data_IF_650864047058
#
_entry.id   IF_650864047058
#
_cell.length_a   1.000
_cell.length_b   1.000
_cell.length_c   1.000
_cell.angle_alpha   90.00
_cell.angle_beta   90.00
_cell.angle_gamma   90.00
#
_symmetry.space_group_name_H-M   'P 1'
#
loop_
_entity.id
_entity.type
_entity.pdbx_description
1 polymer ?
#
# COMPACT_ATOMS: atom_id res chain seq x y z
N UNK A 1 -11.43 12.21 -30.74
CA UNK A 1 -11.06 12.64 -29.72
C UNK A 1 -11.66 12.13 -28.42
N UNK A 2 -12.78 11.52 -28.03
CA UNK A 2 -13.03 10.73 -27.14
C UNK A 2 -12.42 9.68 -26.84
N UNK A 3 -11.91 8.84 -27.68
CA UNK A 3 -10.75 7.59 -27.78
C UNK A 3 -9.63 8.40 -26.82
N UNK A 4 -9.15 9.90 -27.53
CA UNK A 4 -7.61 10.22 -26.71
C UNK A 4 -8.22 10.64 -25.12
N UNK A 5 -9.18 11.14 -25.04
CA UNK A 5 -9.17 11.38 -23.51
C UNK A 5 -9.67 10.20 -22.39
N UNK A 6 -9.81 9.14 -22.72
CA UNK A 6 -10.30 7.75 -22.56
C UNK A 6 -8.77 7.07 -22.60
N UNK A 7 -8.06 7.26 -22.71
CA UNK A 7 -7.11 6.68 -22.96
C UNK A 7 -5.98 7.44 -21.92
N UNK A 8 -5.85 8.66 -21.81
CA UNK A 8 -5.39 9.46 -21.10
C UNK A 8 -5.93 9.24 -19.98
N UNK A 9 -7.37 8.76 -19.43
CA UNK A 9 -7.70 8.50 -17.98
C UNK A 9 -7.61 6.93 -17.54
N UNK A 10 -7.21 5.98 -18.55
CA UNK A 10 -5.98 4.85 -18.50
C UNK A 10 -5.64 4.62 -17.68
N UNK A 11 -4.41 5.62 -18.55
CA UNK A 11 -3.05 6.15 -17.67
C UNK A 11 -2.88 6.59 -16.88
N UNK A 12 -3.37 7.51 -16.73
CA UNK A 12 -3.66 8.66 -15.14
C UNK A 12 -4.02 7.23 -14.38
N UNK A 13 -4.78 6.38 -14.21
CA UNK A 13 -5.42 5.70 -13.44
C UNK A 13 -3.98 4.68 -12.81
N UNK A 14 -3.72 3.90 -14.28
CA UNK A 14 -2.46 3.28 -14.04
C UNK A 14 -1.22 3.79 -13.16
N UNK A 15 -1.09 5.19 -13.37
CA UNK A 15 0.37 5.83 -12.67
C UNK A 15 0.27 5.91 -11.13
N UNK A 16 -1.19 6.12 -11.31
CA UNK A 16 -2.06 6.09 -9.61
C UNK A 16 -1.59 4.79 -8.90
N UNK A 17 -2.20 4.05 -9.43
CA UNK A 17 -2.21 2.15 -8.75
C UNK A 17 -0.82 2.23 -8.64
N UNK A 18 0.26 2.56 -9.34
CA UNK A 18 1.42 2.45 -9.26
C UNK A 18 1.85 2.74 -8.26
N UNK A 19 1.75 4.36 -7.83
CA UNK A 19 2.11 5.12 -6.95
C UNK A 19 1.68 4.70 -5.61
N UNK A 20 0.24 4.15 -5.68
CA UNK A 20 -0.02 3.57 -4.44
C UNK A 20 0.55 2.56 -3.64
N UNK A 21 0.75 1.63 -4.93
CA UNK A 21 2.01 0.58 -4.81
C UNK A 21 2.99 0.45 -4.43
N UNK A 22 3.86 1.47 -4.60
CA UNK A 22 4.84 1.71 -4.39
C UNK A 22 4.79 2.35 -2.79
N UNK A 23 4.01 2.91 -2.62
CA UNK A 23 3.75 3.72 -0.74
C UNK A 23 3.54 2.86 -0.23
N UNK A 24 2.95 1.39 -0.23
CA UNK A 24 2.32 0.40 0.41
C UNK A 24 3.42 -1.08 0.75
N UNK A 25 4.23 -0.92 -0.43
CA UNK A 25 5.63 -1.26 -0.22
C UNK A 25 6.85 -0.83 0.88
N UNK A 26 6.74 0.58 0.63
CA UNK A 26 7.25 1.50 1.32
C UNK A 26 6.72 0.68 3.07
N UNK A 27 6.04 1.46 2.86
CA UNK A 27 5.62 1.19 4.46
C UNK A 27 5.46 -0.49 5.36
N UNK A 28 5.56 -1.29 4.09
CA UNK A 28 5.79 -2.67 4.34
C UNK A 28 6.96 -2.95 4.93
N UNK A 29 8.12 -2.53 4.35
CA UNK A 29 9.67 -2.24 4.62
C UNK A 29 9.60 -1.76 6.21
N UNK A 30 9.29 -0.28 5.76
CA UNK A 30 9.22 0.60 7.32
C UNK A 30 8.44 -0.16 8.65
N UNK A 31 7.45 -1.05 9.00
CA UNK A 31 7.49 -1.39 9.49
C UNK A 31 8.31 -2.80 9.79
N UNK A 32 8.50 -3.67 8.95
CA UNK A 32 9.24 -5.11 9.12
C UNK A 32 10.49 -4.33 9.96
N UNK A 33 11.11 -2.87 9.36
CA UNK A 33 12.55 -2.69 9.97
C UNK A 33 11.81 -2.35 11.31
N UNK A 34 11.11 -1.56 11.83
CA UNK A 34 10.81 -0.74 12.99
C UNK A 34 10.15 -2.51 14.31
N UNK A 35 10.29 -3.18 13.86
CA UNK A 35 10.25 -4.23 14.29
C UNK A 35 11.59 -4.47 14.96
N UNK A 36 12.56 -4.10 14.49
CA UNK A 36 14.15 -4.39 15.33
C UNK A 36 14.50 -3.07 16.19
N UNK A 37 13.98 -2.42 16.14
CA UNK A 37 13.98 -0.62 16.65
C UNK A 37 13.20 -1.04 17.60
N UNK A 38 12.53 -1.35 17.77
CA UNK A 38 11.36 -1.34 19.29
C UNK A 38 11.97 -2.59 20.13
N UNK A 39 13.16 -2.07 21.42
CA UNK A 39 13.16 -2.71 22.55
C UNK A 39 12.10 -3.29 23.18
N UNK A 40 12.02 -4.83 23.88
CA UNK A 40 10.28 -5.38 24.65
C UNK A 40 9.27 -5.07 23.63
N UNK A 41 9.06 -5.15 22.66
CA UNK A 41 7.65 -4.90 21.77
C UNK A 41 6.57 -5.75 22.67
N UNK A 42 5.71 -4.56 23.20
CA UNK A 42 4.37 -5.15 23.63
C UNK A 42 3.75 -5.44 22.62
N UNK A 43 2.69 -6.64 23.61
CA UNK A 43 1.12 -6.86 22.68
C UNK A 43 0.59 -5.99 22.07
N UNK A 44 -0.41 -5.28 22.54
CA UNK A 44 -0.71 -3.83 22.16
C UNK A 44 0.59 -3.49 20.52
N UNK A 45 1.72 -3.30 20.73
CA UNK A 45 2.86 -2.74 19.63
C UNK A 45 2.61 -3.34 18.84
N UNK A 46 2.64 -4.82 18.97
CA UNK A 46 2.77 -6.02 17.81
C UNK A 46 1.64 -6.21 17.13
N UNK A 47 -0.09 -5.78 17.79
CA UNK A 47 -0.87 -5.27 17.28
C UNK A 47 -1.48 -4.83 16.60
N UNK A 48 -0.80 -3.03 16.49
CA UNK A 48 -0.92 -2.03 15.85
C UNK A 48 -0.33 -2.32 14.90
N UNK A 49 1.39 -3.29 14.89
CA UNK A 49 2.14 -3.09 13.64
C UNK A 49 1.29 -4.07 12.89
N UNK A 50 0.82 -5.10 13.44
CA UNK A 50 -0.17 -6.27 12.47
C UNK A 50 -1.17 -5.57 11.53
N UNK A 51 -1.73 -4.60 12.61
CA UNK A 51 -3.23 -4.02 11.96
C UNK A 51 -3.25 -3.07 10.68
N UNK A 52 -1.34 -2.30 10.47
CA UNK A 52 -0.88 -1.52 9.53
C UNK A 52 -0.72 -1.97 8.34
N UNK A 53 -0.14 -3.17 8.68
CA UNK A 53 0.47 -4.67 7.71
C UNK A 53 -0.80 -5.45 7.02
N UNK A 54 -1.69 -5.90 7.51
CA UNK A 54 -2.99 -6.05 7.08
C UNK A 54 -3.94 -4.99 6.47
N UNK A 55 -3.97 -3.96 7.24
CA UNK A 55 -4.67 -2.54 5.93
C UNK A 55 -3.81 -2.37 4.89
N UNK A 56 -2.89 -2.33 4.94
CA UNK A 56 -1.75 -1.94 3.76
C UNK A 56 -2.10 -3.24 2.37
N UNK A 57 -1.81 -4.65 2.83
CA UNK A 57 -2.38 -5.83 2.21
C UNK A 57 -4.12 -5.55 1.64
N UNK A 58 -4.51 -5.07 2.55
CA UNK A 58 -6.05 -4.88 1.74
C UNK A 58 -6.01 -3.74 0.66
N UNK A 59 -5.17 -2.80 0.88
CA UNK A 59 -5.42 -1.51 -0.01
C UNK A 59 -5.07 -2.01 -1.21
N UNK A 60 -3.59 -3.23 -1.30
CA UNK A 60 -2.71 -3.20 -2.49
C UNK A 60 -4.10 -4.26 -3.10
N UNK A 61 -4.75 -5.32 -2.12
CA UNK A 61 -5.65 -5.97 -3.01
C UNK A 61 -6.79 -5.29 -3.90
N UNK A 62 -7.29 -4.42 -2.71
CA UNK A 62 -8.52 -3.40 -3.78
C UNK A 62 -7.67 -3.15 -5.09
N UNK A 63 -6.99 -2.53 -4.75
CA UNK A 63 -6.25 -1.34 -6.26
C UNK A 63 -5.66 -3.35 -7.48
N UNK A 64 -5.73 -4.02 -6.92
CA UNK A 64 -4.99 -5.65 -7.97
C UNK A 64 -6.36 -5.56 -8.70
N UNK A 65 -7.44 -5.48 -7.99
CA UNK A 65 -9.08 -5.65 -8.46
C UNK A 65 -9.68 -4.34 -8.67
N UNK A 66 -8.96 -3.61 -8.67
CA UNK A 66 -10.24 -2.26 -9.36
C UNK A 66 -9.86 -2.33 -10.73
N UNK A 67 -10.75 -2.84 -11.94
CA UNK A 67 -10.59 -2.80 -12.98
C UNK A 67 -11.16 -1.66 -13.46
#
# INVERSE_FOLDING_TARGET
MEDLEARSADDNLRKLKHDIKNQLSNIHLALEQLKYEIPDLSEDCLFYLDTILTSSTQINNLLNNAD
#
